data_IF_947272456174
#
_entry.id   IF_947272456174
#
_cell.length_a   1.000
_cell.length_b   1.000
_cell.length_c   1.000
_cell.angle_alpha   90.00
_cell.angle_beta   90.00
_cell.angle_gamma   90.00
#
_symmetry.space_group_name_H-M   'P 1'
#
loop_
_entity.id
_entity.type
_entity.pdbx_description
1 polymer ?
#
# COMPACT_ATOMS: atom_id res chain seq x y z
N UNK A 1 -15.96 1.43 11.33
CA UNK A 1 -15.11 2.00 10.05
C UNK A 1 -16.08 3.07 9.40
N UNK A 2 -15.52 4.77 9.75
CA UNK A 2 -16.47 5.76 9.27
C UNK A 2 -16.73 6.07 7.51
N UNK A 3 -16.12 5.32 6.85
CA UNK A 3 -16.63 5.47 5.36
C UNK A 3 -17.98 4.86 5.38
N UNK A 4 -18.68 4.93 4.72
CA UNK A 4 -19.98 4.57 4.30
C UNK A 4 -20.33 4.05 3.29
N UNK A 5 -19.33 4.39 2.21
CA UNK A 5 -19.45 3.57 0.65
C UNK A 5 -18.85 2.17 0.93
N UNK A 6 -19.68 1.28 0.40
CA UNK A 6 -19.48 -0.34 0.29
C UNK A 6 -18.51 -0.33 -0.98
N UNK A 7 -17.22 -1.19 -0.62
CA UNK A 7 -16.75 -1.63 -1.94
C UNK A 7 -16.52 -2.85 -2.52
N UNK A 8 -16.23 -3.53 -3.34
CA UNK A 8 -16.85 -4.52 -4.04
C UNK A 8 -16.12 -5.56 -3.15
N UNK A 9 -16.45 -6.88 -3.63
CA UNK A 9 -16.38 -7.98 -3.09
C UNK A 9 -15.87 -8.93 -3.47
N UNK A 10 -14.07 -9.66 -3.14
CA UNK A 10 -13.61 -10.53 -4.23
C UNK A 10 -13.46 -11.78 -3.44
N UNK A 11 -13.75 -12.44 -4.46
CA UNK A 11 -13.13 -13.93 -4.19
C UNK A 11 -11.98 -14.46 -4.01
N UNK A 12 -11.90 -15.63 -3.12
CA UNK A 12 -10.41 -16.26 -2.37
C UNK A 12 -9.67 -16.40 -3.92
N UNK A 13 -8.58 -15.66 -3.96
CA UNK A 13 -7.32 -16.06 -4.74
C UNK A 13 -7.55 -14.69 -6.11
N UNK A 14 -9.03 -13.72 -6.16
CA UNK A 14 -9.43 -13.02 -7.13
C UNK A 14 -8.16 -11.68 -7.17
N UNK A 15 -7.67 -10.95 -8.06
CA UNK A 15 -6.82 -10.22 -7.92
C UNK A 15 -6.97 -9.06 -8.15
N UNK A 16 -6.99 -8.14 -7.18
CA UNK A 16 -7.21 -6.71 -7.10
C UNK A 16 -6.03 -5.70 -8.09
N UNK A 17 -4.67 -6.10 -7.85
CA UNK A 17 -4.51 -5.47 -8.48
C UNK A 17 -2.87 -6.24 -9.23
N UNK A 18 -2.37 -6.15 -9.92
CA UNK A 18 -1.46 -6.52 -10.84
C UNK A 18 -0.11 -6.01 -10.63
N UNK A 19 0.82 -6.50 -10.56
CA UNK A 19 2.84 -6.41 -10.63
C UNK A 19 2.15 -5.75 -12.11
N UNK A 20 3.13 -4.81 -12.25
CA UNK A 20 3.88 -3.84 -13.54
C UNK A 20 2.39 -3.44 -14.12
N UNK A 21 1.15 -3.36 -13.29
CA UNK A 21 0.14 -2.67 -14.16
C UNK A 21 0.15 -1.04 -13.81
N UNK A 22 -0.10 0.14 -14.75
CA UNK A 22 -0.25 1.53 -14.40
C UNK A 22 -1.16 1.48 -13.12
N UNK A 23 -1.23 2.33 -12.12
CA UNK A 23 -2.16 2.31 -11.28
C UNK A 23 -2.46 3.79 -10.61
N UNK A 24 -3.49 4.46 -10.24
CA UNK A 24 -3.96 5.61 -10.19
C UNK A 24 -5.20 5.67 -9.25
N UNK A 25 -4.96 4.78 -7.93
CA UNK A 25 -5.84 4.70 -7.08
C UNK A 25 -5.20 3.81 -5.78
N UNK A 26 -5.98 3.99 -4.99
CA UNK A 26 -5.53 2.84 -3.59
C UNK A 26 -6.68 2.18 -2.94
N UNK A 27 -6.33 1.31 -2.16
CA UNK A 27 -7.69 0.42 -2.15
C UNK A 27 -7.79 -0.04 -0.49
N UNK A 28 -8.72 0.45 0.44
CA UNK A 28 -8.76 -0.12 1.58
C UNK A 28 -9.92 -1.05 2.06
N UNK A 29 -9.39 -1.82 2.94
CA UNK A 29 -9.56 -3.32 3.12
C UNK A 29 -11.10 -3.05 4.17
N UNK A 30 -11.89 -3.63 3.87
CA UNK A 30 -13.59 -3.23 4.90
C UNK A 30 -13.60 -4.42 5.16
N UNK A 31 -13.25 -5.55 4.42
CA UNK A 31 -13.49 -7.13 5.40
C UNK A 31 -13.08 -7.64 4.61
N UNK A 32 -12.40 -8.86 5.52
CA UNK A 32 -11.63 -10.22 5.02
C UNK A 32 -9.97 -9.75 5.20
N UNK A 33 -9.04 -10.16 4.50
CA UNK A 33 -7.73 -10.40 4.22
C UNK A 33 -6.94 -10.29 2.60
N UNK A 34 -5.85 -9.73 2.31
CA UNK A 34 -5.55 -9.81 0.99
C UNK A 34 -4.07 -10.29 0.95
N UNK A 35 -3.13 -11.10 0.09
CA UNK A 35 -2.04 -10.56 0.16
C UNK A 35 -1.19 -10.17 -0.87
N UNK A 36 -0.22 -9.91 -0.34
CA UNK A 36 1.04 -8.97 -1.36
C UNK A 36 1.49 -9.71 -1.38
N UNK A 37 2.02 -10.11 -3.09
CA UNK A 37 2.87 -11.12 -3.69
C UNK A 37 3.91 -10.59 -4.74
N UNK A 38 4.78 -10.89 -4.57
CA UNK A 38 6.02 -10.48 -5.13
C UNK A 38 6.32 -11.29 -6.53
N UNK A 39 5.67 -11.04 -7.66
CA UNK A 39 5.48 -12.08 -8.78
C UNK A 39 6.73 -12.36 -9.62
N UNK A 40 8.11 -13.70 -9.53
CA UNK A 40 9.14 -13.62 -9.75
C UNK A 40 8.81 -14.59 -11.34
N UNK A 41 10.15 -15.14 -12.15
CA UNK A 41 10.26 -16.26 -12.82
C UNK A 41 10.37 -17.44 -12.19
N UNK A 42 10.52 -17.76 -10.96
CA UNK A 42 10.86 -18.88 -10.29
C UNK A 42 9.98 -19.12 -9.74
N UNK A 43 9.61 -18.55 -8.64
CA UNK A 43 8.32 -18.24 -7.71
C UNK A 43 7.35 -17.15 -7.25
N UNK A 44 6.84 -17.17 -7.23
CA UNK A 44 5.67 -16.05 -5.86
C UNK A 44 6.51 -15.92 -4.97
N UNK A 45 6.29 -14.68 -4.35
CA UNK A 45 7.14 -14.23 -2.64
C UNK A 45 5.84 -13.52 -1.80
N UNK A 46 5.20 -14.01 -0.87
CA UNK A 46 4.70 -13.00 -0.14
C UNK A 46 5.19 -12.24 0.26
N UNK A 47 5.28 -11.03 0.09
CA UNK A 47 5.73 -10.26 1.40
C UNK A 47 4.80 -9.70 2.48
N UNK A 48 3.17 -9.73 2.30
CA UNK A 48 2.42 -9.28 3.39
C UNK A 48 1.24 -9.74 3.52
N UNK A 49 0.42 -10.01 4.71
CA UNK A 49 -1.21 -9.80 4.50
C UNK A 49 -1.66 -8.81 5.00
N UNK A 50 -2.36 -8.07 4.52
CA UNK A 50 -2.81 -6.99 5.23
C UNK A 50 -4.96 -7.44 5.69
N UNK A 51 -5.30 -6.98 6.30
CA UNK A 51 -6.64 -7.09 6.71
C UNK A 51 -7.28 -5.77 6.79
N UNK A 52 -8.46 -6.18 7.65
CA UNK A 52 -9.61 -4.79 7.87
C UNK A 52 -9.39 -3.24 8.06
N UNK A 53 -9.42 -2.58 7.51
CA UNK A 53 -8.95 -0.98 8.40
C UNK A 53 -7.84 -0.80 7.58
N UNK A 54 -6.98 -1.76 7.30
CA UNK A 54 -5.64 -1.31 6.36
C UNK A 54 -6.02 -0.83 4.76
N UNK A 55 -4.65 -0.47 4.35
CA UNK A 55 -5.01 -0.16 2.87
C UNK A 55 -3.70 -0.16 2.29
N UNK A 56 -3.48 -0.22 0.66
CA UNK A 56 -2.71 -0.54 -0.17
C UNK A 56 -2.89 0.19 -1.60
N UNK A 57 -1.80 0.68 -2.17
CA UNK A 57 -1.91 1.24 -3.63
C UNK A 57 -1.67 2.88 -3.35
N UNK A 58 -1.65 3.06 -2.05
CA UNK A 58 -1.56 4.84 -1.46
C UNK A 58 -1.03 5.67 -2.32
N UNK A 59 0.54 5.32 -2.89
CA UNK A 59 1.45 6.14 -3.53
C UNK A 59 0.17 6.56 -5.18
N UNK A 60 0.40 5.31 -5.79
CA UNK A 60 -1.07 6.01 -6.44
C UNK A 60 -1.74 6.74 -6.89
N UNK A 61 -2.14 7.12 -5.70
CA UNK A 61 -3.29 7.91 -5.79
C UNK A 61 -2.88 9.43 -5.71
N UNK A 62 -1.27 9.68 -5.07
CA UNK A 62 -1.00 10.64 -5.36
C UNK A 62 0.31 11.18 -6.79
N UNK A 63 0.71 9.87 -6.91
CA UNK A 63 1.69 9.71 -8.36
C UNK A 63 1.02 8.46 -9.08
N UNK A 64 1.04 8.50 -10.70
CA UNK A 64 0.67 7.69 -11.02
C UNK A 64 1.79 6.50 -11.13
N UNK A 65 1.86 5.36 -10.62
CA UNK A 65 3.25 4.64 -10.54
C UNK A 65 2.38 3.11 -11.03
N UNK A 66 3.38 2.09 -11.46
CA UNK A 66 3.15 0.94 -11.63
C UNK A 66 3.22 0.38 -10.37
N UNK A 67 2.52 -0.87 -10.89
CA UNK A 67 2.42 -2.00 -9.15
C UNK A 67 3.75 -2.81 -9.21
N UNK A 68 4.10 -2.49 -7.75
CA UNK A 68 5.36 -3.40 -6.99
C UNK A 68 5.26 -4.50 -7.24
N UNK A 69 3.94 -4.95 -6.76
CA UNK A 69 3.16 -6.35 -6.64
C UNK A 69 1.98 -6.73 -6.96
N UNK A 70 1.48 -8.14 -7.12
CA UNK A 70 0.80 -8.31 -6.83
C UNK A 70 -0.06 -8.18 -5.55
N UNK A 71 -1.64 -7.66 -5.55
CA UNK A 71 -2.38 -7.55 -4.51
C UNK A 71 -3.28 -8.88 -4.86
N UNK A 72 -4.17 -10.02 -3.93
CA UNK A 72 -5.09 -10.65 -4.21
C UNK A 72 -5.72 -11.31 -3.21
N UNK A 73 -7.23 -11.19 -3.27
CA UNK A 73 -7.92 -11.86 -2.22
C UNK A 73 -7.71 -13.31 -1.40
N UNK A 74 -7.34 -13.34 -0.03
CA UNK A 74 -6.81 -14.31 0.59
C UNK A 74 -8.25 -14.52 1.32
N UNK A 75 -9.65 -15.81 0.82
CA UNK A 75 -10.55 -15.87 1.39
C UNK A 75 -11.19 -14.62 0.36
N UNK A 76 -12.78 -14.72 1.10
CA UNK A 76 -13.37 -13.49 0.48
C UNK A 76 -13.21 -12.08 1.57
N UNK A 77 -13.11 -10.78 0.40
CA UNK A 77 -13.09 -9.54 0.84
C UNK A 77 -13.34 -8.51 0.13
N UNK A 78 -13.68 -7.79 0.89
CA UNK A 78 -14.56 -6.62 0.53
C UNK A 78 -13.48 -5.54 0.24
N UNK A 79 -13.56 -4.59 -0.71
CA UNK A 79 -12.13 -3.69 -0.41
C UNK A 79 -13.15 -2.36 -1.62
N UNK A 80 -12.92 -1.42 -0.92
CA UNK A 80 -13.37 0.01 -1.70
C UNK A 80 -12.10 0.97 -2.20
N UNK A 81 -12.39 0.41 -3.38
CA UNK A 81 -11.66 1.99 -4.54
C UNK A 81 -11.48 3.24 -4.30
N UNK A 82 -10.52 3.80 -3.75
CA UNK A 82 -10.57 5.34 -3.36
C UNK A 82 -9.26 5.45 -4.78
N UNK A 83 -9.74 6.59 -5.19
CA UNK A 83 -9.32 7.47 -6.24
C UNK A 83 -8.85 8.77 -5.71
N UNK A 84 -8.30 9.60 -6.78
CA UNK A 84 -7.95 11.05 -6.41
C UNK A 84 -9.24 11.84 -6.11
N UNK A 85 -10.07 11.69 -6.92
CA UNK A 85 -11.76 12.43 -7.00
C UNK A 85 -12.26 12.36 -5.54
N UNK A 86 -12.36 10.65 -5.40
CA UNK A 86 -13.31 10.60 -3.92
C UNK A 86 -12.17 10.39 -2.21
N UNK A 87 -11.07 11.04 -2.55
CA UNK A 87 -10.45 10.99 -1.50
C UNK A 87 -10.77 12.15 -0.30
N UNK A 88 -10.96 13.22 -0.78
CA UNK A 88 -11.16 13.75 0.21
C UNK A 88 -12.77 13.71 0.91
N UNK A 89 -13.36 12.81 0.07
CA UNK A 89 -14.65 12.60 0.43
C UNK A 89 -14.45 11.35 1.98
N UNK A 90 -13.64 10.77 0.91
CA UNK A 90 -13.50 9.37 2.14
C UNK A 90 -12.98 9.86 3.27
N UNK A 91 -11.57 10.63 3.32
CA UNK A 91 -11.33 12.00 4.30
C UNK A 91 -12.36 12.12 5.18
N UNK A 92 -13.12 12.99 4.68
CA UNK A 92 -14.41 13.44 5.59
C UNK A 92 -14.91 12.69 6.51
N UNK A 93 -15.14 11.45 5.42
CA UNK A 93 -16.14 10.54 6.46
C UNK A 93 -15.16 10.08 7.36
N UNK A 94 -13.99 9.68 7.28
CA UNK A 94 -13.14 8.96 8.40
C UNK A 94 -12.01 9.77 8.16
N UNK A 95 -11.68 10.55 9.27
CA UNK A 95 -10.42 11.53 9.54
C UNK A 95 -9.54 10.50 9.76
N UNK A 96 -9.82 9.37 10.46
CA UNK A 96 -8.53 8.25 10.57
C UNK A 96 -7.90 8.19 9.41
N UNK A 97 -8.34 8.00 8.32
CA UNK A 97 -7.75 7.28 7.39
C UNK A 97 -6.97 8.66 6.80
N UNK A 98 -6.48 9.87 6.90
CA UNK A 98 -5.86 10.58 6.59
C UNK A 98 -4.58 10.44 7.88
N UNK A 99 -4.38 10.34 9.09
CA UNK A 99 -3.03 9.96 9.90
C UNK A 99 -3.10 8.59 9.39
N UNK A 100 -3.89 7.98 8.84
CA UNK A 100 -2.95 6.25 8.61
C UNK A 100 -1.75 6.68 7.90
N UNK A 101 -2.86 7.96 6.77
CA UNK A 101 -1.85 7.25 5.19
C UNK A 101 -0.44 8.47 5.38
N UNK A 102 -0.98 9.45 6.51
CA UNK A 102 0.46 9.71 6.75
C UNK A 102 1.32 9.63 7.76
N UNK A 103 0.95 8.46 8.32
CA UNK A 103 1.84 7.80 8.73
C UNK A 103 2.87 6.78 8.14
N UNK A 104 1.87 6.02 7.41
CA UNK A 104 2.39 4.79 6.06
C UNK A 104 3.38 5.61 5.16
N UNK A 105 3.37 6.81 4.40
CA UNK A 105 4.03 7.86 3.68
C UNK A 105 5.39 8.05 4.61
N UNK A 106 5.12 8.26 5.66
CA UNK A 106 6.34 8.86 6.88
C UNK A 106 7.30 7.60 6.79
N UNK A 107 6.83 6.77 7.67
CA UNK A 107 7.73 5.77 7.56
C UNK A 107 8.64 4.93 5.80
N UNK A 108 7.33 5.46 4.69
CA UNK A 108 8.12 5.19 3.18
C UNK A 108 9.04 6.17 3.37
N UNK A 109 9.03 7.12 3.78
CA UNK A 109 10.17 8.73 3.87
C UNK A 109 11.31 7.96 4.02
N UNK A 110 11.16 7.71 5.42
CA UNK A 110 12.11 6.83 6.40
C UNK A 110 12.86 5.97 5.87
N UNK A 111 12.41 5.18 5.42
CA UNK A 111 13.00 3.53 4.36
C UNK A 111 13.86 4.30 3.46
N UNK A 112 13.08 5.01 2.68
CA UNK A 112 13.78 5.83 1.55
C UNK A 112 14.86 6.50 2.02
N UNK A 113 15.44 7.46 2.76
CA UNK A 113 16.26 8.15 3.55
C UNK A 113 17.51 7.35 3.65
N UNK A 114 17.14 6.29 4.74
CA UNK A 114 17.69 5.11 5.07
C UNK A 114 18.20 4.41 3.50
N UNK A 115 17.85 4.14 2.59
CA UNK A 115 18.75 3.07 1.11
C UNK A 115 19.85 4.46 1.10
N UNK A 116 18.96 5.85 0.51
CA UNK A 116 19.74 6.65 -0.07
C UNK A 116 21.32 7.03 1.43
N UNK A 117 20.83 6.88 2.35
CA UNK A 117 22.57 7.26 3.34
C UNK A 117 23.22 6.13 3.05
N UNK A 118 23.06 4.95 2.93
CA UNK A 118 24.03 3.70 2.52
C UNK A 118 24.46 3.34 1.11
N UNK A 119 23.75 4.19 0.11
CA UNK A 119 24.06 4.24 -1.81
C UNK A 119 25.09 5.28 -1.44
N UNK A 120 25.24 6.51 -0.62
CA UNK A 120 25.85 7.22 -0.61
C UNK A 120 27.11 7.59 0.04
N UNK A 121 27.27 6.48 1.29
CA UNK A 121 28.32 5.99 1.95
C UNK A 121 28.28 4.69 2.37
N UNK A 122 29.68 3.87 1.09
CA UNK A 122 29.59 2.69 1.43
C UNK A 122 30.52 2.11 2.79
N UNK A 123 30.77 2.85 3.83
CA UNK A 123 31.07 2.70 5.36
C UNK A 123 30.00 3.01 5.87
N UNK A 124 28.45 3.22 5.65
CA UNK A 124 27.22 3.15 6.43
C UNK A 124 27.66 3.32 8.10
N UNK A 125 28.66 1.95 8.33
CA UNK A 125 28.68 2.03 9.20
C UNK A 125 28.80 2.81 10.55
N UNK A 126 30.23 3.70 9.87
CA UNK A 126 30.88 4.19 10.64
C UNK A 126 30.39 6.16 10.05
N UNK A 127 29.58 5.91 9.03
CA UNK A 127 29.50 7.71 8.68
C UNK A 127 28.23 7.88 8.84
N UNK A 128 27.15 6.68 8.76
CA UNK A 128 25.66 6.67 9.17
C UNK A 128 25.21 7.58 10.82
N UNK A 129 26.19 6.99 11.68
CA UNK A 129 26.37 7.38 13.45
C UNK A 129 26.78 8.88 13.17
N UNK A 130 27.01 9.37 12.31
CA UNK A 130 27.61 10.79 12.41
C UNK A 130 26.26 11.98 11.63
N UNK A 131 25.47 11.45 10.68
CA UNK A 131 23.99 11.54 10.26
C UNK A 131 23.16 12.17 10.88
N UNK A 132 23.31 11.84 12.30
CA UNK A 132 22.09 12.05 13.00
C UNK A 132 21.98 13.41 13.93
#
# INVERSE_FOLDING_TARGET
>A
MGIGALGKVYKNGEIIVRQGDPGDCMYVIQDGFVEVVFESEDQDVELNVLGKDEFFGEMAVFNEELRTATVRARGEARILTVNHKNLLKCIHEDPSLAYRLMQVMSERIDRLSEAVADLSNPRSDNLSSNLE
#
